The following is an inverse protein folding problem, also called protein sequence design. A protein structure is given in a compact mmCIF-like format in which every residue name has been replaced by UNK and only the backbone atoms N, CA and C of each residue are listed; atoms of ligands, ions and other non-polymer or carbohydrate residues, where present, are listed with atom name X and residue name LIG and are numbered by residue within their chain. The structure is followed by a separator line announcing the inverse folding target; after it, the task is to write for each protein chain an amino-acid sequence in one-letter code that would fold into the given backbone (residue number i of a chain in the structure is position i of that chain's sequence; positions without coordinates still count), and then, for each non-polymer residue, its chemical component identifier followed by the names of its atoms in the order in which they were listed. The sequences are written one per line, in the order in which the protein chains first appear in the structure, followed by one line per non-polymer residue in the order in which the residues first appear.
data_IF_767304974226
#
_entry.id   IF_767304974226
#
_cell.length_a   1.000
_cell.length_b   1.000
_cell.length_c   1.000
_cell.angle_alpha   90.00
_cell.angle_beta   90.00
_cell.angle_gamma   90.00
#
_symmetry.space_group_name_H-M   'P 1'
#
loop_
_entity.id
_entity.type
_entity.pdbx_description
1 polymer ?
#
# COMPACT_ATOMS: atom_id res chain seq x y z
N UNK A 1 13.05 -24.07 -44.83
CA UNK A 1 11.58 -24.42 -44.08
C UNK A 1 10.89 -22.88 -43.75
N UNK A 2 10.35 -22.96 -44.94
CA UNK A 2 9.07 -21.23 -44.69
C UNK A 2 8.37 -21.39 -43.95
N UNK A 3 8.30 -21.07 -42.67
CA UNK A 3 6.94 -20.97 -42.10
C UNK A 3 5.99 -20.25 -42.54
N UNK A 4 4.66 -21.31 -42.66
CA UNK A 4 3.62 -19.93 -43.42
C UNK A 4 3.00 -19.11 -42.45
N UNK A 5 2.63 -17.50 -42.95
CA UNK A 5 2.40 -16.59 -42.67
C UNK A 5 1.28 -16.76 -41.55
N UNK A 6 0.34 -17.64 -41.98
CA UNK A 6 -0.98 -18.36 -40.95
C UNK A 6 -0.44 -19.12 -39.50
N UNK A 7 0.49 -19.91 -39.76
CA UNK A 7 1.01 -20.16 -38.65
C UNK A 7 1.89 -19.63 -37.26
N UNK A 8 2.55 -18.32 -38.15
CA UNK A 8 3.05 -17.53 -37.20
C UNK A 8 2.11 -16.76 -36.35
N UNK A 9 0.93 -16.67 -36.45
CA UNK A 9 -0.49 -16.13 -35.67
C UNK A 9 -0.75 -16.86 -34.33
N UNK A 10 -0.39 -18.26 -34.40
CA UNK A 10 -0.35 -18.95 -33.07
C UNK A 10 0.60 -19.42 -32.51
N UNK A 11 1.83 -19.16 -32.57
CA UNK A 11 3.07 -19.30 -31.44
C UNK A 11 3.23 -18.52 -30.55
N UNK A 12 2.61 -17.08 -30.61
CA UNK A 12 2.83 -16.16 -29.33
C UNK A 12 1.40 -17.00 -28.39
N UNK A 13 0.63 -17.22 -28.95
CA UNK A 13 -0.69 -17.81 -27.78
C UNK A 13 0.03 -19.55 -27.47
N UNK A 14 0.36 -20.19 -28.46
CA UNK A 14 1.21 -21.38 -27.83
C UNK A 14 2.13 -21.38 -26.42
N UNK A 15 3.03 -20.51 -26.60
CA UNK A 15 4.19 -19.70 -25.83
C UNK A 15 3.58 -19.22 -24.34
N UNK A 16 2.48 -18.56 -24.17
CA UNK A 16 1.80 -17.95 -23.43
C UNK A 16 0.90 -19.39 -22.87
N UNK A 17 0.59 -20.09 -23.60
CA UNK A 17 -0.45 -20.51 -22.96
C UNK A 17 -0.53 -21.70 -21.72
N UNK A 18 0.96 -22.15 -21.45
CA UNK A 18 1.39 -22.56 -20.08
C UNK A 18 1.25 -21.48 -19.06
N UNK A 19 1.50 -20.57 -19.23
CA UNK A 19 1.00 -19.27 -18.13
C UNK A 19 0.04 -19.05 -17.94
N UNK A 20 -1.08 -19.18 -18.88
CA UNK A 20 -2.47 -18.82 -19.08
C UNK A 20 -3.13 -19.89 -17.89
N UNK A 21 -2.44 -20.93 -18.80
CA UNK A 21 -3.58 -22.10 -17.65
C UNK A 21 -3.40 -22.29 -16.41
N UNK A 22 -1.77 -22.01 -16.14
CA UNK A 22 -0.93 -22.48 -14.47
C UNK A 22 -1.84 -20.95 -13.94
N UNK A 23 -1.80 -19.66 -14.14
CA UNK A 23 -2.46 -18.28 -13.64
C UNK A 23 -3.77 -18.68 -13.65
N UNK A 24 -4.69 -19.14 -14.44
CA UNK A 24 -5.74 -19.66 -14.70
C UNK A 24 -6.35 -20.69 -13.13
N UNK A 25 -5.15 -21.49 -13.31
CA UNK A 25 -5.98 -22.45 -12.35
C UNK A 25 -5.45 -21.72 -10.74
N UNK A 26 -4.52 -21.03 -10.71
CA UNK A 26 -3.88 -20.49 -9.33
C UNK A 26 -4.46 -19.69 -8.85
N UNK A 27 -5.48 -18.93 -9.63
CA UNK A 27 -5.68 -17.48 -9.64
C UNK A 27 -7.63 -17.84 -9.61
N UNK A 28 -7.61 -18.33 -10.59
CA UNK A 28 -9.91 -18.31 -10.67
C UNK A 28 -10.40 -19.59 -10.13
N UNK A 29 -9.69 -20.88 -9.19
CA UNK A 29 -9.76 -21.89 -8.91
C UNK A 29 -9.94 -21.43 -7.13
N UNK A 30 -9.24 -20.84 -6.54
CA UNK A 30 -9.20 -20.10 -5.03
C UNK A 30 -10.22 -19.19 -5.32
N UNK A 31 -10.51 -18.21 -5.54
CA UNK A 31 -11.53 -17.07 -5.81
C UNK A 31 -13.10 -17.69 -6.15
N UNK A 32 -13.47 -19.15 -7.30
CA UNK A 32 -14.55 -19.56 -7.43
C UNK A 32 -14.81 -20.15 -5.62
N UNK A 33 -13.61 -20.99 -5.14
CA UNK A 33 -13.50 -21.72 -4.24
C UNK A 33 -13.99 -21.03 -2.90
N UNK A 34 -13.78 -19.59 -3.04
CA UNK A 34 -14.03 -18.70 -1.99
C UNK A 34 -15.16 -18.00 -1.64
N UNK A 35 -15.52 -17.45 -2.78
CA UNK A 35 -17.10 -17.31 -3.67
C UNK A 35 -18.04 -18.20 -3.11
N UNK A 36 -17.97 -19.76 -3.59
CA UNK A 36 -18.95 -20.29 -2.95
C UNK A 36 -18.83 -20.88 -1.42
N UNK A 37 -17.82 -20.56 -0.73
CA UNK A 37 -17.32 -20.71 0.57
C UNK A 37 -17.98 -20.06 1.34
N UNK A 38 -18.13 -18.41 0.74
CA UNK A 38 -18.88 -17.67 1.91
C UNK A 38 -20.75 -17.35 1.75
N UNK A 39 -20.64 -18.49 0.84
CA UNK A 39 -22.53 -18.88 1.29
C UNK A 39 -23.05 -19.80 2.18
N UNK A 40 -21.82 -20.54 2.32
CA UNK A 40 -21.99 -21.35 3.46
C UNK A 40 -21.14 -21.55 5.10
N UNK A 41 -22.01 -21.89 6.04
CA UNK A 41 -21.02 -21.97 7.04
C UNK A 41 -20.59 -23.08 7.62
N UNK A 42 -19.12 -22.63 7.38
CA UNK A 42 -18.05 -23.47 7.22
C UNK A 42 -17.36 -23.53 8.64
N UNK A 43 -17.62 -24.34 9.76
CA UNK A 43 -16.78 -24.46 10.78
C UNK A 43 -16.13 -25.60 11.50
N UNK A 44 -14.74 -25.72 10.99
CA UNK A 44 -14.00 -26.41 11.33
C UNK A 44 -14.20 -27.30 12.30
N UNK A 45 -13.85 -26.69 13.45
CA UNK A 45 -13.87 -27.19 14.71
C UNK A 45 -15.12 -28.26 15.41
N UNK A 46 -16.29 -27.75 14.76
CA UNK A 46 -17.82 -28.57 14.99
C UNK A 46 -18.36 -28.76 13.93
N UNK A 47 -17.22 -29.32 12.92
CA UNK A 47 -17.69 -30.04 11.32
C UNK A 47 -19.07 -29.26 10.91
N UNK A 48 -19.26 -28.47 11.28
CA UNK A 48 -20.37 -27.77 10.34
C UNK A 48 -20.21 -27.47 9.09
N UNK A 49 -21.01 -27.71 8.30
CA UNK A 49 -20.99 -27.15 6.48
C UNK A 49 -22.60 -27.42 5.94
N UNK A 50 -23.03 -26.54 6.48
CA UNK A 50 -24.21 -26.06 5.82
C UNK A 50 -24.42 -25.02 4.76
N UNK A 51 -25.29 -24.62 3.75
CA UNK A 51 -25.46 -23.62 2.87
C UNK A 51 -26.87 -22.98 3.56
N UNK A 52 -25.92 -21.31 4.48
CA UNK A 52 -26.79 -20.62 4.66
C UNK A 52 -26.90 -19.32 3.47
N UNK A 53 -26.79 -19.55 2.17
CA UNK A 53 -26.84 -18.42 1.31
C UNK A 53 -26.19 -17.09 2.11
N UNK A 54 -26.96 -15.84 1.97
CA UNK A 54 -26.37 -14.75 2.38
C UNK A 54 -26.05 -14.41 3.56
N UNK A 55 -26.74 -15.15 5.04
CA UNK A 55 -27.22 -15.16 6.31
C UNK A 55 -25.53 -14.46 6.42
N UNK A 56 -24.45 -15.18 6.22
CA UNK A 56 -22.90 -14.54 6.38
C UNK A 56 -22.63 -13.06 6.03
N UNK A 57 -23.49 -12.57 5.16
CA UNK A 57 -23.06 -11.13 4.77
C UNK A 57 -23.89 -10.42 6.03
N UNK A 58 -24.88 -10.64 5.92
CA UNK A 58 -25.54 -10.09 7.21
C UNK A 58 -25.08 -9.98 8.47
N UNK A 59 -24.71 -11.09 8.95
CA UNK A 59 -23.89 -11.01 9.93
C UNK A 59 -22.83 -10.10 10.25
N UNK A 60 -21.97 -10.15 9.00
CA UNK A 60 -20.74 -9.27 8.84
C UNK A 60 -20.88 -7.88 8.80
N UNK A 61 -22.20 -6.79 8.81
CA UNK A 61 -22.86 -5.66 8.87
C UNK A 61 -23.09 -5.12 10.60
N UNK A 62 -23.14 -6.80 11.05
CA UNK A 62 -23.58 -6.14 12.10
C UNK A 62 -22.14 -6.45 13.32
N UNK A 63 -21.44 -7.06 13.04
CA UNK A 63 -20.26 -7.84 13.56
C UNK A 63 -19.35 -6.09 14.13
N UNK A 64 -18.98 -5.48 15.35
CA UNK A 64 -18.40 -4.01 15.34
C UNK A 64 -17.38 -4.53 15.45
N UNK A 65 -16.55 -5.55 15.44
CA UNK A 65 -15.28 -6.15 15.30
C UNK A 65 -14.71 -5.80 14.13
N UNK A 66 -15.50 -6.08 13.07
CA UNK A 66 -15.38 -5.97 11.25
C UNK A 66 -15.95 -4.27 11.07
N UNK A 67 -16.40 -3.91 11.91
CA UNK A 67 -16.58 -2.91 11.45
C UNK A 67 -15.16 -1.74 12.07
N UNK A 68 -14.82 -2.09 13.04
CA UNK A 68 -13.50 -1.71 13.47
C UNK A 68 -12.18 -1.94 12.69
N UNK A 69 -12.26 -3.60 12.08
CA UNK A 69 -11.47 -3.43 11.03
C UNK A 69 -11.43 -2.60 9.79
N UNK A 70 -12.60 -2.43 9.80
CA UNK A 70 -12.91 -1.46 8.17
C UNK A 70 -12.27 -0.40 8.39
N UNK A 71 -12.67 0.31 9.30
CA UNK A 71 -12.39 1.67 9.99
C UNK A 71 -10.97 1.75 10.19
N UNK A 72 -10.28 0.95 10.85
CA UNK A 72 -8.94 1.16 10.81
C UNK A 72 -7.91 0.79 9.57
N UNK A 73 -8.37 -0.24 8.24
CA UNK A 73 -7.98 -0.07 7.52
C UNK A 73 -7.86 1.08 6.08
N UNK A 74 -9.45 1.99 6.12
CA UNK A 74 -9.51 2.86 5.83
C UNK A 74 -8.68 3.99 6.03
N UNK A 75 -8.29 4.34 7.69
CA UNK A 75 -7.72 5.06 8.26
C UNK A 75 -6.09 5.12 8.23
N UNK A 76 -6.11 3.73 7.89
CA UNK A 76 -4.51 2.99 7.72
C UNK A 76 -3.63 3.10 6.15
N UNK A 77 -4.79 3.01 5.64
CA UNK A 77 -4.27 3.06 3.76
C UNK A 77 -4.38 4.93 3.93
N UNK A 78 -4.96 5.83 4.27
CA UNK A 78 -5.21 7.08 3.77
C UNK A 78 -4.30 7.77 4.17
N UNK A 79 -4.03 7.81 5.52
CA UNK A 79 -2.95 8.38 6.43
C UNK A 79 -1.98 7.75 6.09
N UNK A 80 -1.23 6.61 5.94
CA UNK A 80 0.01 6.23 5.32
C UNK A 80 0.11 6.36 4.07
N UNK A 81 -0.57 6.30 2.63
CA UNK A 81 -0.56 6.83 1.07
C UNK A 81 -0.74 8.57 1.68
N UNK A 82 -0.78 9.36 2.48
CA UNK A 82 -0.59 10.80 2.46
C UNK A 82 1.09 10.64 2.92
N UNK A 83 1.63 10.47 3.81
CA UNK A 83 2.48 10.85 4.10
C UNK A 83 4.00 9.65 3.50
N UNK A 84 3.00 8.77 2.33
CA UNK A 84 4.23 7.78 1.37
C UNK A 84 4.51 9.06 0.70
N UNK A 85 3.37 9.68 0.17
CA UNK A 85 3.54 11.16 -1.15
C UNK A 85 4.40 12.34 -0.10
N UNK A 86 3.96 12.47 1.09
CA UNK A 86 4.99 13.90 1.15
C UNK A 86 6.31 13.26 1.37
N UNK A 87 6.10 12.52 2.20
CA UNK A 87 7.51 12.39 2.91
C UNK A 87 8.34 11.46 1.83
N UNK A 88 7.92 10.44 0.96
CA UNK A 88 8.43 10.05 -0.01
C UNK A 88 8.99 11.00 -1.09
N UNK A 89 8.20 12.23 -1.80
CA UNK A 89 8.53 12.82 -2.68
C UNK A 89 9.90 13.51 -1.82
N UNK A 90 10.08 14.41 -0.59
CA UNK A 90 10.66 14.91 0.28
C UNK A 90 12.42 14.34 0.15
N UNK A 91 12.28 12.99 0.64
CA UNK A 91 13.25 11.71 0.42
C UNK A 91 13.47 11.74 -0.92
N UNK A 92 12.89 11.67 -1.79
CA UNK A 92 13.14 11.45 -3.13
C UNK A 92 14.13 12.46 -3.94
N UNK A 93 13.62 14.22 -3.91
CA UNK A 93 14.50 15.45 -3.80
C UNK A 93 16.02 15.05 -3.11
N UNK A 94 15.92 14.75 -1.82
CA UNK A 94 17.07 14.52 -0.94
C UNK A 94 17.91 13.54 -1.88
N UNK A 95 17.45 12.46 -2.02
CA UNK A 95 18.08 11.57 -3.07
C UNK A 95 18.72 11.89 -4.64
N UNK A 96 17.84 12.61 -5.03
CA UNK A 96 18.34 13.68 -6.40
C UNK A 96 19.49 14.43 -6.34
N UNK A 97 19.53 15.46 -4.95
CA UNK A 97 20.63 15.66 -4.97
C UNK A 97 21.86 15.69 -5.12
N UNK A 98 22.89 16.55 -6.18
CA UNK A 98 24.42 15.95 -6.44
C UNK A 98 25.52 16.12 -5.10
N UNK A 99 25.67 15.05 -4.61
CA UNK A 99 26.35 15.12 -3.00
C UNK A 99 27.71 13.67 -3.40
N UNK A 100 28.73 13.86 -2.81
CA UNK A 100 29.37 12.76 -2.90
C UNK A 100 28.56 11.63 -1.30
N UNK A 101 28.63 10.14 -2.62
CA UNK A 101 28.16 9.13 -1.30
C UNK A 101 26.79 8.98 -1.77
N UNK A 102 26.40 9.59 -2.30
CA UNK A 102 24.76 9.26 -2.90
C UNK A 102 24.69 8.14 -3.29
N UNK A 103 25.20 7.46 -4.09
CA UNK A 103 24.74 5.82 -4.70
C UNK A 103 24.57 5.02 -3.34
N UNK A 104 25.82 5.14 -2.20
CA UNK A 104 25.47 4.24 -1.04
C UNK A 104 24.24 5.09 -0.56
N UNK A 105 24.16 5.92 -0.42
CA UNK A 105 23.30 6.26 0.86
C UNK A 105 21.43 5.50 0.11
N UNK A 106 21.29 5.89 -1.21
CA UNK A 106 20.46 4.94 -2.09
C UNK A 106 20.17 3.81 -1.93
N UNK A 107 21.19 2.84 -1.27
CA UNK A 107 21.72 1.31 -1.01
C UNK A 107 21.41 1.17 0.28
N UNK A 108 21.49 2.20 1.46
CA UNK A 108 21.34 1.99 2.61
C UNK A 108 19.67 2.38 3.16
N UNK A 109 19.21 3.63 2.42
CA UNK A 109 17.80 3.64 2.91
C UNK A 109 16.88 2.87 2.19
N UNK A 110 17.27 1.80 1.52
CA UNK A 110 16.36 0.42 1.06
C UNK A 110 16.50 -0.60 1.93
N UNK A 111 17.53 -0.68 2.88
CA UNK A 111 17.79 -1.73 4.03
C UNK A 111 15.87 -2.23 4.73
N UNK A 112 15.31 -1.01 5.21
CA UNK A 112 14.02 -1.57 5.61
C UNK A 112 13.41 -2.08 5.23
N UNK A 113 13.55 -1.52 3.93
CA UNK A 113 12.24 -2.36 2.44
C UNK A 113 12.43 -3.34 2.75
N UNK A 114 13.70 -3.78 2.61
CA UNK A 114 14.18 -5.20 2.20
C UNK A 114 14.11 -6.28 3.38
N UNK A 115 13.51 -5.68 4.40
CA UNK A 115 13.56 -7.09 5.80
C UNK A 115 12.03 -6.93 5.57
N UNK A 116 11.84 -8.61 5.95
CA UNK A 116 10.41 -9.20 6.07
C UNK A 116 9.64 -7.91 7.11
N UNK A 117 8.47 -8.23 7.00
CA UNK A 117 7.21 -7.24 7.81
C UNK A 117 7.14 -7.82 9.21
N UNK A 118 7.43 -9.33 9.30
CA UNK A 118 6.97 -10.28 10.69
C UNK A 118 8.10 -9.89 11.64
N UNK A 119 9.33 -9.26 10.43
CA UNK A 119 10.92 -9.12 11.45
C UNK A 119 10.72 -7.73 12.10
N UNK A 120 10.09 -6.60 11.30
CA UNK A 120 9.75 -5.65 11.38
C UNK A 120 8.80 -5.49 12.70
N UNK A 121 7.58 -6.46 12.61
CA UNK A 121 6.74 -6.21 13.14
C UNK A 121 7.19 -6.52 14.74
N UNK A 122 7.96 -7.68 14.82
CA UNK A 122 8.48 -8.03 16.32
C UNK A 122 9.67 -7.08 16.78
N UNK A 123 10.60 -6.50 16.34
CA UNK A 123 11.37 -5.41 16.35
C UNK A 123 10.52 -4.44 16.92
N UNK A 124 9.56 -3.99 16.23
CA UNK A 124 8.72 -2.86 16.70
C UNK A 124 7.98 -3.43 17.98
N UNK A 125 7.21 -4.34 18.39
CA UNK A 125 6.92 -4.72 19.31
C UNK A 125 7.86 -4.58 21.07
N UNK A 126 9.27 -4.93 20.23
CA UNK A 126 10.18 -4.61 21.42
C UNK A 126 10.83 -3.69 21.64
N UNK A 127 10.85 -2.76 20.46
CA UNK A 127 11.05 -1.39 20.27
C UNK A 127 9.85 -0.25 21.22
N UNK A 128 8.61 -0.24 21.26
CA UNK A 128 7.44 -0.11 21.87
C UNK A 128 6.85 -0.39 23.31
N UNK A 129 8.06 -1.31 23.32
CA UNK A 129 7.65 -2.23 25.20
C UNK A 129 7.65 -0.68 25.58
N UNK A 130 7.09 -0.46 27.57
CA UNK A 130 7.22 0.20 27.99
C UNK A 130 8.35 -0.05 29.13
N UNK A 131 9.05 -0.66 29.43
CA UNK A 131 9.82 -0.66 30.64
C UNK A 131 11.51 -0.89 29.87
N UNK A 132 11.60 -1.23 28.70
CA UNK A 132 12.93 -1.68 28.04
C UNK A 132 13.03 -1.43 26.48
N UNK A 133 11.68 -1.02 26.10
CA UNK A 133 11.53 -0.38 24.41
C UNK A 133 12.75 0.99 24.20
N UNK A 134 13.37 0.33 22.87
CA UNK A 134 14.23 2.09 22.49
C UNK A 134 13.45 2.99 22.58
N UNK A 135 12.10 3.53 22.02
CA UNK A 135 11.20 4.43 21.50
C UNK A 135 11.35 4.92 23.47
N UNK A 136 10.83 4.64 24.70
CA UNK A 136 10.66 5.45 26.20
C UNK A 136 12.42 5.63 26.43
N UNK A 137 13.47 4.68 26.09
CA UNK A 137 14.92 4.94 26.08
C UNK A 137 15.45 5.97 25.65
N UNK A 138 14.58 6.25 24.45
CA UNK A 138 15.21 7.79 23.70
C UNK A 138 14.52 8.99 24.39
N UNK A 139 13.63 9.03 24.50
CA UNK A 139 12.43 9.74 24.99
C UNK A 139 13.00 10.65 26.93
N UNK A 140 13.25 8.99 27.85
CA UNK A 140 13.97 9.60 28.83
C UNK A 140 15.19 9.96 28.98
N UNK A 141 15.85 10.30 27.78
CA UNK A 141 17.35 10.87 27.75
C UNK A 141 16.79 12.56 27.51
N UNK A 142 15.37 13.56 27.22
CA UNK A 142 15.00 14.70 27.17
C UNK A 142 14.25 14.50 28.39
N UNK A 143 13.23 13.89 28.90
CA UNK A 143 12.56 13.89 30.25
C UNK A 143 12.57 12.83 30.98
N UNK A 144 13.19 13.11 31.80
CA UNK A 144 13.15 11.87 33.35
C UNK A 144 11.88 11.29 33.24
N UNK A 145 11.93 10.09 33.83
CA UNK A 145 11.14 9.03 34.23
C UNK A 145 9.93 8.91 33.34
N UNK A 146 9.99 9.25 31.77
CA UNK A 146 8.83 9.12 31.12
C UNK A 146 9.06 7.57 30.61
N UNK A 147 7.77 6.89 30.83
CA UNK A 147 7.10 5.70 30.76
C UNK A 147 5.68 5.76 29.65
N UNK A 148 5.47 5.50 29.02
CA UNK A 148 3.89 4.95 28.42
C UNK A 148 3.71 4.20 26.94
N UNK A 149 3.07 3.72 27.72
CA UNK A 149 2.35 2.37 26.98
C UNK A 149 1.92 2.40 25.73
N UNK A 150 2.85 2.43 24.71
CA UNK A 150 2.25 2.64 23.04
C UNK A 150 1.55 2.04 22.79
N UNK A 151 1.08 0.73 23.19
CA UNK A 151 0.46 -0.59 22.37
C UNK A 151 -0.62 -0.62 22.95
N UNK A 152 -0.61 -0.57 24.24
CA UNK A 152 -1.98 -0.66 24.67
C UNK A 152 -3.12 0.37 24.50
N UNK A 153 -2.68 1.86 24.15
CA UNK A 153 -3.76 2.73 23.76
C UNK A 153 -4.29 2.76 22.74
N UNK A 154 -5.35 2.64 21.93
CA UNK A 154 -5.68 2.55 20.87
C UNK A 154 -5.19 3.81 19.83
N UNK A 155 -5.03 4.99 20.24
CA UNK A 155 -4.61 6.07 19.23
C UNK A 155 -2.87 5.55 19.04
N UNK A 156 -2.20 5.38 20.63
CA UNK A 156 -0.72 5.15 20.03
C UNK A 156 -0.54 3.72 19.51
N UNK A 157 -1.31 2.84 19.58
CA UNK A 157 -0.79 1.29 19.03
C UNK A 157 -0.72 1.84 17.25
N UNK A 158 -2.18 2.57 17.29
CA UNK A 158 -3.09 2.57 15.79
C UNK A 158 -1.42 3.59 14.87
N UNK A 159 -0.78 4.39 15.77
CA UNK A 159 -0.30 6.15 15.27
C UNK A 159 1.09 4.66 15.41
N UNK A 160 1.59 3.85 15.90
CA UNK A 160 2.59 2.80 16.07
C UNK A 160 3.04 2.04 14.98
N UNK A 161 1.88 1.55 14.45
CA UNK A 161 1.34 0.52 13.44
C UNK A 161 2.07 1.28 12.31
N UNK A 162 1.30 2.34 11.69
CA UNK A 162 1.41 3.57 10.40
C UNK A 162 2.62 3.70 10.52
N UNK A 163 3.62 4.20 11.66
CA UNK A 163 4.72 4.56 11.72
C UNK A 163 5.97 3.93 11.14
N UNK A 164 5.63 2.66 11.58
CA UNK A 164 6.67 1.08 11.17
C UNK A 164 6.02 0.98 9.57
N UNK A 165 4.99 0.62 9.63
CA UNK A 165 4.84 0.98 7.91
C UNK A 165 5.25 1.73 6.92
N UNK A 166 5.35 2.98 7.19
CA UNK A 166 6.62 4.10 7.34
C UNK A 166 7.56 3.82 6.90
N UNK A 167 7.93 3.85 8.19
CA UNK A 167 9.46 3.32 8.30
C UNK A 167 10.14 2.12 6.83
N UNK A 168 8.94 1.51 6.61
CA UNK A 168 9.54 0.17 5.83
C UNK A 168 9.51 0.33 4.50
N UNK A 169 8.12 0.87 4.00
CA UNK A 169 7.84 1.33 2.46
C UNK A 169 8.45 2.47 2.08
N UNK A 170 8.12 3.60 3.07
CA UNK A 170 8.84 5.16 2.16
C UNK A 170 10.09 5.08 1.37
N UNK A 171 11.09 4.31 1.95
CA UNK A 171 12.31 4.41 1.01
C UNK A 171 12.19 3.76 -0.21
N UNK A 172 11.61 2.45 -0.54
CA UNK A 172 11.21 2.16 -1.81
C UNK A 172 10.03 3.17 -2.52
N UNK A 173 8.78 3.50 -1.78
CA UNK A 173 8.54 4.75 -2.57
C UNK A 173 9.37 6.07 -2.98
N UNK A 174 10.15 6.35 -2.30
CA UNK A 174 11.08 7.17 -2.71
C UNK A 174 11.66 6.77 -3.88
N UNK A 175 12.62 5.67 -4.05
CA UNK A 175 13.35 5.41 -5.17
C UNK A 175 12.49 5.17 -6.66
N UNK A 176 11.33 4.57 -6.64
CA UNK A 176 10.09 5.05 -7.76
C UNK A 176 10.21 6.28 -8.09
N UNK A 177 9.32 7.23 -6.90
CA UNK A 177 9.78 8.74 -7.20
C UNK A 177 11.26 9.34 -7.91
N UNK A 178 11.81 9.23 -7.23
CA UNK A 178 13.50 9.35 -8.03
C UNK A 178 13.25 9.15 -8.88
N UNK A 179 12.80 7.48 -9.93
CA UNK A 179 12.86 7.38 -11.42
C UNK A 179 12.32 8.52 -12.13
N UNK A 180 11.29 8.83 -11.35
CA UNK A 180 10.29 9.75 -11.78
C UNK A 180 11.27 11.43 -12.15
N UNK A 181 11.80 11.54 -11.10
CA UNK A 181 12.77 13.10 -11.28
C UNK A 181 13.58 12.93 -11.99
N UNK A 182 14.02 11.59 -12.37
CA UNK A 182 15.36 11.69 -13.33
C UNK A 182 14.95 11.95 -14.59
N UNK A 183 13.90 11.75 -14.98
CA UNK A 183 13.57 12.22 -16.73
C UNK A 183 13.20 13.56 -16.76
N UNK A 184 13.54 14.46 -15.83
CA UNK A 184 13.09 15.75 -16.27
C UNK A 184 14.54 16.41 -16.21
N UNK A 185 14.88 16.77 -17.67
CA UNK A 185 15.55 17.67 -18.16
C UNK A 185 16.55 18.93 -17.28
N UNK A 186 17.64 18.86 -17.03
CA UNK A 186 18.49 19.98 -16.39
C UNK A 186 18.04 21.37 -17.09
N UNK A 187 17.83 21.11 -18.81
CA UNK A 187 17.88 22.71 -19.26
C UNK A 187 16.46 23.31 -18.69
N UNK A 188 16.02 22.81 -18.36
CA UNK A 188 13.80 23.34 -17.72
C UNK A 188 14.44 23.72 -16.36
N UNK A 189 15.31 23.56 -15.54
CA UNK A 189 15.59 24.41 -14.27
C UNK A 189 16.52 25.09 -14.59
N UNK A 190 17.73 25.58 -15.86
CA UNK A 190 18.40 26.07 -16.00
C UNK A 190 17.29 27.31 -16.56
N UNK A 191 16.57 26.91 -17.39
CA UNK A 191 15.50 28.24 -18.33
C UNK A 191 15.10 28.73 -17.22
N UNK A 192 14.45 27.90 -16.24
CA UNK A 192 13.51 28.72 -14.49
C UNK A 192 14.37 29.01 -13.80
N UNK A 193 15.66 29.16 -14.09
CA UNK A 193 16.98 30.09 -13.34
C UNK A 193 16.59 31.09 -13.71
N UNK A 194 16.78 31.25 -15.46
CA UNK A 194 16.76 32.55 -16.05
C UNK A 194 15.96 33.14 -16.02
N UNK A 195 14.75 32.67 -15.94
CA UNK A 195 13.49 33.69 -15.57
C UNK A 195 13.28 33.61 -14.41
N UNK A 196 14.37 33.94 -13.53
CA UNK A 196 13.93 34.17 -12.21
C UNK A 196 13.51 33.59 -11.05
N UNK A 197 13.02 32.09 -11.22
CA UNK A 197 12.43 31.28 -10.59
C UNK A 197 13.88 30.51 -9.32
N UNK A 198 12.56 31.18 -7.83
CA UNK A 198 13.61 30.47 -6.82
C UNK A 198 13.22 29.00 -6.87
N UNK A 199 13.78 28.07 -5.81
CA UNK A 199 13.85 26.39 -5.65
C UNK A 199 12.14 26.44 -5.41
N UNK A 200 11.98 26.96 -4.48
CA UNK A 200 10.05 26.71 -4.11
C UNK A 200 9.01 26.72 -5.30
N UNK A 201 9.96 28.03 -6.12
CA UNK A 201 8.99 27.99 -7.09
C UNK A 201 9.17 26.48 -8.26
N UNK A 202 10.51 26.83 -8.06
CA UNK A 202 11.00 25.32 -9.42
C UNK A 202 10.38 24.26 -8.58
N UNK A 203 9.48 24.09 -7.63
CA UNK A 203 9.39 23.07 -6.98
C UNK A 203 8.04 22.92 -7.46
N UNK A 204 7.23 23.90 -7.17
CA UNK A 204 5.68 23.94 -7.13
C UNK A 204 5.07 24.18 -8.65
N UNK A 205 5.92 24.69 -9.33
CA UNK A 205 5.41 25.40 -10.33
C UNK A 205 6.21 24.24 -11.94
N UNK A 206 7.13 23.32 -11.51
CA UNK A 206 7.64 22.34 -12.69
C UNK A 206 7.88 21.01 -12.02
N UNK A 207 8.47 20.60 -10.95
CA UNK A 207 9.03 19.54 -10.34
C UNK A 207 7.99 18.57 -10.16
N UNK A 208 6.79 19.29 -9.05
CA UNK A 208 6.06 18.51 -8.52
C UNK A 208 4.27 18.60 -10.09
N UNK A 209 4.29 19.16 -10.84
CA UNK A 209 3.62 18.92 -12.06
C UNK A 209 4.00 17.37 -12.56
N UNK A 210 5.38 17.84 -12.91
CA UNK A 210 5.64 17.49 -13.77
C UNK A 210 5.99 15.37 -13.11
N UNK A 211 6.38 15.16 -12.63
CA UNK A 211 6.34 13.88 -11.47
C UNK A 211 5.12 13.60 -10.79
N UNK A 212 3.59 14.29 -10.97
CA UNK A 212 2.45 13.78 -10.33
C UNK A 212 1.99 12.61 -10.80
N UNK A 213 2.34 12.78 -11.99
CA UNK A 213 1.48 11.12 -12.79
C UNK A 213 2.15 10.17 -12.60
N UNK A 214 3.84 10.24 -12.25
CA UNK A 214 4.27 9.11 -11.78
C UNK A 214 3.98 8.56 -10.24
N UNK A 215 3.62 9.96 -9.61
CA UNK A 215 3.43 9.65 -8.00
C UNK A 215 1.91 9.28 -7.97
N UNK A 216 0.52 9.32 -8.84
CA UNK A 216 -0.11 9.13 -8.57
C UNK A 216 -0.05 7.54 -9.60
N UNK A 217 0.28 7.28 -10.07
CA UNK A 217 0.59 5.75 -10.52
C UNK A 217 1.08 4.89 -9.61
N UNK A 218 2.18 5.39 -8.42
CA UNK A 218 2.32 4.60 -7.84
C UNK A 218 1.33 4.48 -6.89
N UNK A 219 0.71 5.52 -6.63
CA UNK A 219 -0.24 5.07 -5.83
C UNK A 219 -1.53 4.24 -5.61
N UNK A 220 -1.19 3.68 -6.57
CA UNK A 220 -2.41 2.65 -7.14
C UNK A 220 -1.81 1.38 -6.61
N UNK A 221 -0.86 0.87 -6.82
CA UNK A 221 0.29 -0.51 -6.00
C UNK A 221 0.18 -0.68 -4.42
N UNK A 222 0.82 0.89 -4.62
CA UNK A 222 1.08 0.77 -2.97
C UNK A 222 -0.35 0.59 -1.61
N UNK A 223 -1.40 1.56 -2.57
CA UNK A 223 -2.51 1.20 -2.20
C UNK A 223 -3.15 0.21 -1.82
N UNK A 224 -2.61 -1.11 -2.61
CA UNK A 224 -3.26 -2.36 -2.68
C UNK A 224 -2.30 -3.41 -1.86
N UNK A 225 -1.31 -2.79 -1.97
CA UNK A 225 -0.16 -3.58 -0.71
C UNK A 225 -0.58 -3.56 0.68
N UNK A 226 -1.23 -2.17 1.15
CA UNK A 226 -1.85 -1.93 2.21
C UNK A 226 -3.10 -2.54 2.72
N UNK A 227 -3.75 -2.49 1.92
CA UNK A 227 -5.52 -3.45 1.61
C UNK A 227 -4.96 -5.16 1.71
N UNK A 228 -3.96 -5.30 1.31
CA UNK A 228 -3.65 -6.60 1.74
C UNK A 228 -2.43 -6.95 3.16
N UNK A 229 -2.25 -5.80 3.81
CA UNK A 229 -1.13 -5.40 5.07
C UNK A 229 -1.80 -6.72 5.96
N UNK A 230 -0.84 -7.86 6.45
CA UNK A 230 -1.30 -8.36 7.67
C UNK A 230 0.16 -8.84 8.36
N UNK A 231 0.86 -9.46 8.21
CA UNK A 231 2.42 -9.73 8.63
C UNK A 231 2.97 -8.22 9.82
N UNK A 232 2.65 -7.38 9.42
CA UNK A 232 3.13 -6.29 10.30
C UNK A 232 2.28 -6.45 11.52
N UNK A 233 1.19 -6.04 11.94
CA UNK A 233 0.08 -6.18 12.80
C UNK A 233 0.00 -7.70 13.04
N UNK A 234 0.10 -8.55 12.55
CA UNK A 234 0.31 -9.96 13.05
C UNK A 234 1.29 -10.08 14.06
N UNK A 235 2.71 -9.66 14.08
CA UNK A 235 3.65 -9.70 14.59
C UNK A 235 4.05 -8.79 15.87
N UNK A 236 3.37 -7.04 15.71
CA UNK A 236 3.36 -5.86 16.25
C UNK A 236 2.81 -6.01 17.44
N UNK A 237 1.22 -6.23 17.12
CA UNK A 237 0.01 -6.03 18.59
C UNK A 237 -0.84 -7.08 18.02
N UNK A 238 -0.94 -7.80 17.16
CA UNK A 238 -2.15 -9.41 16.96
C UNK A 238 -3.55 -9.04 17.07
N UNK A 239 -3.76 -7.44 16.71
CA UNK A 239 -4.73 -6.77 16.40
C UNK A 239 -5.17 -5.70 17.49
N UNK A 240 -4.47 -5.90 18.58
CA UNK A 240 -4.42 -5.57 19.74
C UNK A 240 -4.52 -3.43 19.69
N UNK A 241 -4.83 -3.10 21.38
CA UNK A 241 -5.54 -3.35 21.76
C UNK A 241 -6.62 -3.68 21.57
N UNK A 242 -7.75 -4.64 22.17
CA UNK A 242 -9.06 -5.45 21.61
C UNK A 242 -8.86 -5.91 20.60
N UNK A 243 -9.48 -5.09 19.71
CA UNK A 243 -9.67 -5.15 18.16
C UNK A 243 -8.84 -3.63 17.32
N UNK A 244 -8.61 -3.05 18.35
CA UNK A 244 -8.50 -1.83 17.49
C UNK A 244 -7.91 -0.99 16.36
N UNK A 245 -6.18 -2.81 16.34
CA UNK A 245 -4.85 -2.64 15.43
C UNK A 245 -5.40 -3.35 14.59
N UNK A 246 -6.73 -4.37 14.32
CA UNK A 246 -6.98 -5.30 13.51
C UNK A 246 -7.34 -4.65 11.88
N UNK A 247 -6.24 -4.78 11.03
CA UNK A 247 -6.61 -4.42 10.01
C UNK A 247 -7.69 -5.61 9.17
N UNK A 248 -8.54 -5.52 8.11
CA UNK A 248 -9.30 -6.54 7.73
C UNK A 248 -9.01 -7.65 7.25
N UNK A 249 -7.32 -7.63 6.15
CA UNK A 249 -6.87 -8.75 5.77
C UNK A 249 -6.05 -9.37 7.00
N UNK A 250 -5.65 -8.78 8.55
CA UNK A 250 -5.83 -9.47 9.23
C UNK A 250 -7.10 -10.56 10.01
N UNK A 251 -8.02 -9.58 10.26
CA UNK A 251 -9.04 -10.51 10.26
C UNK A 251 -9.77 -11.35 9.92
N UNK A 252 -9.35 -11.29 8.43
CA UNK A 252 -10.28 -12.54 7.50
C UNK A 252 -8.79 -13.86 7.97
N UNK A 253 -7.93 -13.45 8.16
CA UNK A 253 -6.70 -14.54 8.32
C UNK A 253 -7.23 -15.25 9.75
N UNK A 254 -7.27 -14.46 11.03
CA UNK A 254 -7.85 -14.63 12.20
C UNK A 254 -8.88 -15.46 11.88
N UNK A 255 -9.87 -15.39 11.42
CA UNK A 255 -11.17 -16.25 11.24
C UNK A 255 -10.79 -17.78 10.83
N UNK A 256 -10.18 -17.10 9.57
CA UNK A 256 -10.08 -18.49 8.87
C UNK A 256 -9.42 -19.61 9.17
N UNK A 257 -7.95 -19.00 10.21
CA UNK A 257 -6.85 -20.08 10.83
C UNK A 257 -6.84 -20.06 12.41
N UNK A 258 -7.48 -18.69 12.84
CA UNK A 258 -7.24 -19.14 14.32
C UNK A 258 -8.83 -19.67 15.15
N UNK A 259 -9.94 -19.26 14.48
CA UNK A 259 -11.34 -19.29 14.50
C UNK A 259 -11.94 -20.27 14.06
N UNK A 260 -11.42 -20.68 12.84
CA UNK A 260 -11.63 -22.10 12.38
C UNK A 260 -12.95 -21.68 11.37
N UNK A 261 -13.31 -20.85 11.40
CA UNK A 261 -14.48 -20.20 10.68
C UNK A 261 -14.33 -19.56 9.44
N UNK A 262 -14.28 -20.95 8.26
CA UNK A 262 -13.81 -20.88 7.05
C UNK A 262 -14.68 -20.29 6.30
N UNK A 263 -15.83 -20.18 6.56
CA UNK A 263 -17.47 -19.83 5.71
C UNK A 263 -17.71 -18.32 5.97
N UNK A 264 -17.09 -17.83 7.18
CA UNK A 264 -17.11 -16.30 7.17
C UNK A 264 -16.07 -15.62 7.00
N UNK A 265 -14.97 -16.18 7.19
CA UNK A 265 -13.87 -15.47 6.70
C UNK A 265 -13.75 -15.21 5.23
N UNK A 266 -14.09 -16.58 4.04
CA UNK A 266 -14.51 -16.02 3.00
C UNK A 266 -15.27 -15.42 2.06
N UNK A 267 -16.37 -14.87 3.38
CA UNK A 267 -17.33 -13.77 3.00
C UNK A 267 -16.84 -12.52 3.29
N UNK A 268 -15.93 -12.00 4.61
CA UNK A 268 -15.32 -10.66 4.34
C UNK A 268 -14.19 -10.90 3.56
N UNK A 269 -13.61 -11.96 2.68
CA UNK A 269 -12.81 -12.04 1.56
C UNK A 269 -13.29 -11.05 0.27
N UNK A 270 -14.57 -11.97 -0.13
CA UNK A 270 -15.40 -11.62 -0.92
C UNK A 270 -15.37 -10.29 -0.62
N UNK A 271 -16.05 -9.50 0.26
CA UNK A 271 -16.81 -8.27 0.53
C UNK A 271 -15.82 -7.32 0.22
N UNK A 272 -14.50 -7.16 1.02
CA UNK A 272 -13.46 -6.62 0.60
C UNK A 272 -12.57 -6.61 -0.45
N UNK A 273 -12.90 -7.58 -1.49
CA UNK A 273 -12.56 -7.77 -2.85
C UNK A 273 -13.47 -6.55 -3.79
N UNK A 274 -14.34 -6.70 -3.49
CA UNK A 274 -15.80 -5.82 -3.85
C UNK A 274 -15.73 -4.40 -3.77
N UNK A 275 -15.55 -4.08 -2.23
CA UNK A 275 -14.89 -2.59 -1.69
C UNK A 275 -13.66 -2.13 -2.66
N UNK A 276 -12.87 -2.40 -2.82
CA UNK A 276 -11.42 -2.71 -3.83
C UNK A 276 -11.68 -2.06 -5.25
N UNK A 277 -12.27 -3.04 -6.24
CA UNK A 277 -12.87 -2.82 -7.48
C UNK A 277 -14.08 -1.86 -7.03
N UNK A 278 -14.88 -1.52 -6.18
CA UNK A 278 -15.63 -0.02 -6.20
C UNK A 278 -15.15 1.30 -6.29
N UNK A 279 -13.97 1.04 -5.14
CA UNK A 279 -13.00 1.98 -5.30
C UNK A 279 -11.60 2.69 -6.46
N UNK A 280 -11.68 1.16 -6.82
CA UNK A 280 -10.64 1.55 -8.31
C UNK A 280 -11.76 1.98 -9.70
N UNK A 281 -12.46 1.35 -9.28
CA UNK A 281 -13.82 2.17 -10.42
C UNK A 281 -14.01 3.65 -10.69
N UNK A 282 -14.30 3.81 -9.39
CA UNK A 282 -14.30 4.94 -9.35
C UNK A 282 -13.37 6.05 -9.40
N UNK A 283 -12.35 5.76 -8.97
CA UNK A 283 -10.96 6.16 -9.52
C UNK A 283 -10.04 6.68 -11.16
N UNK A 284 -11.25 5.95 -11.64
CA UNK A 284 -11.36 5.60 -12.93
C UNK A 284 -11.78 6.19 -13.59
N UNK A 285 -12.71 6.88 -13.08
CA UNK A 285 -14.22 7.41 -13.81
C UNK A 285 -13.54 8.66 -14.33
N UNK A 286 -13.54 9.18 -15.65
CA UNK A 286 -13.11 10.57 -16.10
C UNK A 286 -13.66 11.77 -15.63
N UNK A 287 -14.42 11.90 -14.87
CA UNK A 287 -15.17 13.32 -13.56
C UNK A 287 -14.34 13.10 -12.06
N UNK A 288 -13.34 12.36 -11.69
CA UNK A 288 -12.26 12.56 -10.32
C UNK A 288 -11.57 13.47 -10.71
N UNK A 289 -11.21 14.38 -9.97
CA UNK A 289 -10.20 15.41 -9.85
C UNK A 289 -9.13 14.62 -10.29
N UNK A 290 -8.58 13.39 -10.62
CA UNK A 290 -7.54 12.75 -11.23
C UNK A 290 -7.32 13.00 -12.38
N UNK A 291 -8.39 13.33 -13.08
CA UNK A 291 -8.72 13.91 -14.79
C UNK A 291 -8.02 15.10 -15.02
N UNK A 292 -8.39 16.03 -13.67
CA UNK A 292 -8.00 17.61 -13.94
C UNK A 292 -6.57 17.77 -13.75
N UNK A 293 -5.90 16.68 -13.30
CA UNK A 293 -4.42 16.49 -12.56
C UNK A 293 -3.66 15.96 -13.39
N UNK A 294 -4.24 14.89 -14.50
CA UNK A 294 -3.29 15.02 -16.06
C UNK A 294 -3.93 15.51 -16.71
N UNK A 295 -4.56 16.78 -16.88
CA UNK A 295 -4.91 17.49 -18.15
C UNK A 295 -3.82 19.07 -17.56
N UNK A 296 -3.62 19.27 -16.58
CA UNK A 296 -2.87 20.26 -15.99
C UNK A 296 -1.10 19.65 -16.54
N UNK A 297 -0.97 18.60 -16.90
CA UNK A 297 0.49 18.43 -17.56
C UNK A 297 0.51 18.50 -18.52
N UNK A 298 -0.65 18.52 -19.70
CA UNK A 298 -0.77 18.25 -20.86
C UNK A 298 -0.81 19.89 -22.05
N UNK A 299 -1.29 20.61 -20.85
CA UNK A 299 -1.41 22.47 -20.93
C UNK A 299 0.14 22.68 -21.07
N UNK A 300 0.90 22.43 -20.89
CA UNK A 300 2.61 22.88 -21.02
C UNK A 300 2.85 22.60 -22.17
N UNK A 301 2.58 21.05 -22.68
CA UNK A 301 3.33 20.51 -24.02
C UNK A 301 2.67 21.58 -25.15
N UNK A 302 1.80 22.57 -24.96
CA UNK A 302 0.91 23.26 -26.42
C UNK A 302 1.96 24.56 -26.38
N UNK A 303 2.62 25.00 -25.02
CA UNK A 303 3.52 26.15 -25.30
C UNK A 303 4.73 25.81 -26.12
N UNK A 304 4.83 24.75 -26.54
CA UNK A 304 6.35 24.59 -27.56
C UNK A 304 6.08 24.71 -28.76
N UNK A 305 4.80 24.77 -29.07
CA UNK A 305 4.21 25.30 -30.75
C UNK A 305 4.14 26.89 -31.03
N UNK A 306 4.15 27.61 -30.10
CA UNK A 306 3.96 28.89 -30.72
C UNK A 306 5.53 29.74 -30.59
N UNK A 307 6.20 28.93 -30.78
CA UNK A 307 7.59 29.84 -30.82
C UNK A 307 8.56 29.27 -31.78
N UNK A 308 7.67 29.19 -33.40
CA UNK A 308 8.58 28.93 -34.35
C UNK A 308 7.94 30.23 -35.64
#
# INVERSE_FOLDING_TARGET
MTISKKSMKWIPWILILPVILIRGFTTLYPILVTLKNSLFDIKVLSGVNEFVGLANYVNVFKDDKVQTSISFTVIFVVVSMVFHVILGVALALILNMKFKGRRFLRTIVLIPWAMPAVVIGMAAKWGFNNDYGLVNDFIRRFVEDFQYNWLINTGSARAAVIAMDLWKDLPFFAILVLSGLQFISGDIYEAAKVDGANGVQSFFRITLPLIMKNVVTLCIPFTLWRLTTFDLVYAMTSGGPGEDTSLIAYRITTEAFTNLNVGYAATLAVMAQAQLRAALNNAHRPNTGVDALFHVGDGISHLHHISN
#
